data_IF_186844851995
#
_entry.id   IF_186844851995
#
_cell.length_a   1.000
_cell.length_b   1.000
_cell.length_c   1.000
_cell.angle_alpha   90.00
_cell.angle_beta   90.00
_cell.angle_gamma   90.00
#
_symmetry.space_group_name_H-M   'P 1'
#
loop_
_entity.id
_entity.type
_entity.pdbx_description
1 polymer ?
#
# COMPACT_ATOMS: atom_id res chain seq x y z
N UNK A 1 -11.03 -20.80 -8.09
CA UNK A 1 -11.16 -19.60 -8.72
C UNK A 1 -10.16 -18.43 -7.86
N UNK A 2 -9.36 -17.75 -8.95
CA UNK A 2 -8.28 -16.80 -8.10
C UNK A 2 -9.17 -15.50 -7.96
N UNK A 3 -9.15 -15.29 -6.53
CA UNK A 3 -10.27 -13.72 -6.61
C UNK A 3 -9.59 -12.60 -7.05
N UNK A 4 -10.07 -11.27 -7.34
CA UNK A 4 -9.98 -10.27 -8.17
C UNK A 4 -8.28 -9.79 -7.67
N UNK A 5 -7.21 -9.82 -8.15
CA UNK A 5 -5.85 -9.73 -7.13
C UNK A 5 -5.62 -7.87 -6.56
N UNK A 6 -5.74 -7.14 -5.27
CA UNK A 6 -5.81 -5.74 -5.19
C UNK A 6 -4.62 -5.36 -6.58
N UNK A 7 -4.85 -3.94 -6.67
CA UNK A 7 -3.63 -3.11 -7.57
C UNK A 7 -2.34 -3.10 -6.99
N UNK A 8 -2.26 -2.93 -5.91
CA UNK A 8 -0.99 -2.81 -4.48
C UNK A 8 -0.18 -4.08 -4.36
N UNK A 9 -1.17 -5.48 -5.02
CA UNK A 9 -0.31 -6.80 -4.73
C UNK A 9 0.01 -7.30 -5.74
N UNK A 10 -0.37 -6.93 -7.52
CA UNK A 10 0.15 -7.14 -8.64
C UNK A 10 1.31 -6.92 -8.89
N UNK A 11 2.31 -7.88 -9.67
CA UNK A 11 3.89 -7.57 -9.80
C UNK A 11 3.95 -6.07 -10.90
N UNK A 12 5.41 -5.66 -10.37
CA UNK A 12 5.64 -4.23 -10.57
C UNK A 12 5.45 -3.82 -11.59
N UNK A 13 6.04 -5.01 -12.58
CA UNK A 13 5.86 -4.82 -14.24
C UNK A 13 4.39 -4.73 -14.71
N UNK A 14 3.64 -4.98 -14.28
CA UNK A 14 2.26 -5.68 -14.23
C UNK A 14 1.16 -4.42 -14.24
N UNK A 15 1.77 -3.62 -12.97
CA UNK A 15 1.44 -2.29 -12.65
C UNK A 15 1.46 -0.98 -13.13
N UNK A 16 2.74 -1.41 -13.97
CA UNK A 16 3.60 -0.31 -14.97
C UNK A 16 2.90 -0.21 -15.89
N UNK A 17 2.23 -1.33 -16.72
CA UNK A 17 1.68 -1.68 -17.48
C UNK A 17 0.32 -0.79 -17.94
N UNK A 18 -0.10 -0.80 -16.13
CA UNK A 18 -1.41 0.15 -15.85
C UNK A 18 -1.40 1.76 -15.86
N UNK A 19 -0.45 2.33 -15.30
CA UNK A 19 0.62 3.47 -15.12
C UNK A 19 0.82 4.39 -16.47
N UNK A 20 -0.28 5.52 -16.15
CA UNK A 20 0.45 6.70 -17.22
C UNK A 20 1.88 7.39 -17.00
N UNK A 21 3.23 7.10 -17.26
CA UNK A 21 3.97 7.64 -16.54
C UNK A 21 4.55 9.07 -17.03
N UNK A 22 4.63 10.21 -15.98
CA UNK A 22 5.13 11.47 -16.77
C UNK A 22 6.84 11.98 -16.34
N UNK A 23 7.56 12.46 -16.78
CA UNK A 23 8.84 13.29 -16.63
C UNK A 23 8.42 14.47 -16.34
N UNK A 24 9.03 15.21 -15.32
CA UNK A 24 8.94 16.35 -15.03
C UNK A 24 10.77 16.96 -14.78
N UNK A 25 10.70 18.12 -15.50
CA UNK A 25 12.04 19.28 -14.84
C UNK A 25 11.84 19.78 -13.58
N UNK A 26 12.85 19.89 -12.89
CA UNK A 26 12.70 20.47 -11.52
C UNK A 26 13.09 22.00 -12.16
N UNK A 27 12.71 22.56 -11.89
CA UNK A 27 12.80 24.72 -11.61
C UNK A 27 13.48 24.87 -9.97
N UNK A 28 14.33 24.79 -9.82
CA UNK A 28 14.78 24.59 -8.16
C UNK A 28 16.02 25.61 -7.61
N UNK A 29 16.32 26.49 -6.70
CA UNK A 29 17.55 26.49 -6.07
C UNK A 29 18.48 25.57 -5.82
N UNK A 30 19.49 25.74 -7.01
CA UNK A 30 20.34 24.55 -7.06
C UNK A 30 21.52 24.86 -8.28
N UNK A 31 22.75 24.52 -8.13
CA UNK A 31 23.72 25.07 -8.99
C UNK A 31 23.13 24.29 -10.51
N UNK A 32 24.27 24.94 -11.41
CA UNK A 32 23.75 24.58 -12.98
C UNK A 32 23.93 23.19 -13.32
N UNK A 33 24.36 21.90 -12.41
CA UNK A 33 24.36 20.54 -13.01
C UNK A 33 22.50 20.04 -12.42
N UNK A 34 22.54 20.71 -11.33
CA UNK A 34 20.80 19.90 -10.70
C UNK A 34 19.66 20.34 -11.65
N UNK A 35 19.92 21.65 -12.36
CA UNK A 35 18.44 21.46 -13.24
C UNK A 35 18.58 21.22 -14.50
N UNK A 36 19.71 20.85 -14.89
CA UNK A 36 19.60 19.95 -16.41
C UNK A 36 18.93 18.95 -16.60
N UNK A 37 18.91 17.62 -15.90
CA UNK A 37 17.76 16.45 -16.03
C UNK A 37 16.68 16.11 -15.52
N UNK A 38 15.63 15.64 -16.12
CA UNK A 38 14.19 15.28 -15.76
C UNK A 38 14.01 14.08 -15.13
N UNK A 39 14.43 13.89 -13.99
CA UNK A 39 14.74 12.66 -12.76
C UNK A 39 13.46 12.72 -12.50
N UNK A 40 12.06 13.50 -12.57
CA UNK A 40 11.47 13.49 -11.58
C UNK A 40 10.51 12.62 -12.16
N UNK A 41 9.72 11.50 -11.56
CA UNK A 41 8.83 10.81 -12.10
C UNK A 41 7.40 10.52 -11.55
N UNK A 42 6.66 11.07 -11.89
CA UNK A 42 5.29 10.87 -11.72
C UNK A 42 4.33 9.64 -12.28
N UNK A 43 3.87 8.83 -11.43
CA UNK A 43 2.91 7.51 -12.10
C UNK A 43 1.33 8.19 -11.53
N UNK A 44 1.06 7.41 -12.81
CA UNK A 44 -0.87 7.84 -12.84
C UNK A 44 -1.01 6.25 -12.75
N UNK A 45 -2.05 5.59 -11.93
CA UNK A 45 -2.88 4.38 -12.10
C UNK A 45 -4.08 4.36 -12.90
N UNK A 46 -3.78 4.24 -13.93
CA UNK A 46 -5.23 4.84 -14.96
C UNK A 46 -6.47 4.49 -14.07
N UNK A 47 -6.93 3.12 -14.06
CA UNK A 47 -8.11 2.36 -13.39
C UNK A 47 -8.36 3.25 -12.92
N UNK A 48 -7.89 3.20 -11.60
CA UNK A 48 -8.37 4.03 -10.12
C UNK A 48 -7.65 5.53 -10.01
N UNK A 49 -7.07 6.20 -10.76
CA UNK A 49 -6.65 7.65 -10.79
C UNK A 49 -6.28 8.16 -9.77
N UNK A 50 -5.34 6.61 -8.97
CA UNK A 50 -4.38 7.38 -8.10
C UNK A 50 -3.22 7.22 -8.79
N UNK A 51 -2.42 8.75 -8.01
CA UNK A 51 -0.91 8.79 -8.25
C UNK A 51 0.05 9.25 -7.08
N UNK A 52 0.90 8.60 -7.43
CA UNK A 52 2.15 8.97 -7.20
C UNK A 52 3.10 9.92 -7.86
N UNK A 53 4.56 10.49 -7.06
CA UNK A 53 5.57 11.09 -7.53
C UNK A 53 7.28 10.64 -6.58
N UNK A 54 8.25 10.62 -7.29
CA UNK A 54 9.02 10.94 -6.74
C UNK A 54 10.34 11.64 -7.25
N UNK A 55 10.81 12.30 -6.65
CA UNK A 55 11.92 13.63 -7.14
C UNK A 55 13.38 13.90 -6.55
N UNK A 56 13.71 12.87 -5.70
CA UNK A 56 14.60 12.99 -4.45
C UNK A 56 16.16 12.43 -4.79
N UNK A 57 15.63 11.54 -6.38
CA UNK A 57 16.90 10.98 -6.38
C UNK A 57 17.69 11.66 -7.30
N UNK A 58 19.08 11.00 -7.69
CA UNK A 58 19.72 11.54 -9.01
C UNK A 58 19.36 10.94 -10.05
N UNK A 59 18.82 9.71 -10.05
CA UNK A 59 18.75 8.87 -11.08
C UNK A 59 16.78 8.47 -11.33
N UNK A 60 16.94 9.07 -12.55
CA UNK A 60 15.22 8.84 -13.14
C UNK A 60 14.97 7.46 -12.87
N UNK A 61 15.73 6.00 -12.77
CA UNK A 61 15.60 4.70 -12.40
C UNK A 61 15.02 5.09 -10.94
N UNK A 62 15.72 5.09 -9.91
CA UNK A 62 15.84 5.15 -8.79
C UNK A 62 14.25 5.72 -8.26
N UNK A 63 14.13 7.42 -8.88
CA UNK A 63 12.90 7.90 -8.55
C UNK A 63 12.10 7.00 -9.45
N UNK A 64 11.72 5.98 -10.24
CA UNK A 64 10.63 5.07 -10.99
C UNK A 64 10.31 4.18 -9.52
N UNK A 65 11.32 3.90 -9.02
CA UNK A 65 11.29 2.76 -8.24
C UNK A 65 10.53 3.32 -6.73
N UNK A 66 11.35 4.48 -6.18
CA UNK A 66 10.16 5.23 -5.58
C UNK A 66 8.68 5.72 -5.69
N UNK A 67 8.72 6.55 -6.52
CA UNK A 67 7.08 6.21 -7.03
C UNK A 67 6.34 5.76 -7.54
N UNK A 68 6.94 4.25 -7.86
CA UNK A 68 6.04 2.73 -7.56
C UNK A 68 6.06 2.43 -6.24
N UNK A 69 6.85 2.06 -5.64
CA UNK A 69 6.59 2.06 -3.93
C UNK A 69 5.86 2.78 -3.32
N UNK A 70 5.84 4.16 -3.48
CA UNK A 70 4.46 4.96 -3.33
C UNK A 70 3.56 5.11 -3.19
N UNK A 71 3.00 4.62 -4.69
CA UNK A 71 1.90 4.64 -5.89
C UNK A 71 1.01 3.13 -5.51
N UNK A 72 2.05 1.90 -5.02
CA UNK A 72 1.60 0.65 -4.60
C UNK A 72 0.84 1.15 -3.23
N UNK A 73 1.62 2.10 -2.25
CA UNK A 73 0.65 2.12 -0.41
C UNK A 73 -0.08 2.99 -0.74
N UNK A 74 -0.24 4.34 -1.78
CA UNK A 74 -1.39 4.76 -2.26
C UNK A 74 -2.59 3.92 -2.48
N UNK A 75 -2.26 3.27 -3.21
CA UNK A 75 -3.42 2.12 -4.12
C UNK A 75 -4.00 1.39 -2.45
N UNK A 76 -2.94 0.64 -1.88
CA UNK A 76 -3.48 0.18 -0.55
C UNK A 76 -4.62 1.08 0.04
N UNK A 77 -4.25 2.51 0.46
CA UNK A 77 -4.86 3.42 1.25
C UNK A 77 -6.48 3.48 0.41
N UNK A 78 -6.52 3.55 -0.93
CA UNK A 78 -7.69 4.28 -1.49
C UNK A 78 -8.32 3.37 -2.32
N UNK A 79 -8.23 2.17 -2.28
CA UNK A 79 -8.70 1.44 -3.52
C UNK A 79 -8.83 -0.48 -2.28
N UNK A 80 -10.08 -0.97 -2.85
CA UNK A 80 -10.63 -2.04 -1.90
C UNK A 80 -10.80 -3.13 -3.05
N UNK A 81 -9.94 -3.98 -2.46
CA UNK A 81 -10.74 -5.33 -3.24
C UNK A 81 -11.41 -5.83 -3.20
N UNK A 82 -12.37 -6.65 -4.26
CA UNK A 82 -13.82 -7.24 -4.87
C UNK A 82 -13.55 -8.66 -4.11
N UNK A 83 -12.36 -9.05 -3.80
CA UNK A 83 -12.41 -10.50 -3.15
C UNK A 83 -13.46 -10.82 -1.97
N UNK A 84 -13.82 -12.07 -1.63
CA UNK A 84 -14.50 -12.08 -1.27
C UNK A 84 -13.55 -12.77 0.51
N UNK A 85 -14.11 -12.83 1.81
CA UNK A 85 -13.34 -12.90 2.88
C UNK A 85 -12.43 -14.32 2.45
N UNK A 86 -13.22 -15.10 2.07
CA UNK A 86 -12.83 -17.09 2.20
C UNK A 86 -11.09 -16.73 0.96
N UNK A 87 -11.39 -15.56 0.25
CA UNK A 87 -9.99 -15.89 -0.67
C UNK A 87 -8.81 -15.50 0.33
N UNK A 88 -8.83 -15.24 1.95
CA UNK A 88 -7.72 -14.35 3.18
C UNK A 88 -7.71 -15.78 3.60
N UNK A 89 -6.35 -15.66 4.06
CA UNK A 89 -5.13 -14.63 3.61
C UNK A 89 -4.99 -14.95 2.83
N UNK A 90 -3.77 -14.40 1.82
CA UNK A 90 -2.95 -14.11 0.41
C UNK A 90 -2.09 -15.81 0.91
N UNK A 91 -1.55 -16.08 -0.08
CA UNK A 91 0.06 -17.04 -0.45
C UNK A 91 1.03 -16.13 0.19
N UNK A 92 1.17 -14.51 -0.09
CA UNK A 92 2.24 -13.70 -0.09
C UNK A 92 1.72 -13.22 1.56
N UNK A 93 0.52 -12.90 2.27
CA UNK A 93 0.36 -12.97 3.70
C UNK A 93 0.61 -13.94 4.53
N UNK A 94 0.65 -15.73 3.89
CA UNK A 94 1.05 -16.77 4.27
C UNK A 94 2.42 -16.89 4.35
N UNK A 95 3.31 -16.68 3.45
CA UNK A 95 4.53 -16.44 3.48
C UNK A 95 5.46 -15.64 4.72
N UNK A 96 4.65 -14.01 4.80
CA UNK A 96 5.24 -13.02 5.74
C UNK A 96 4.61 -13.53 7.12
N UNK A 97 4.07 -14.03 7.39
CA UNK A 97 3.74 -14.67 8.91
C UNK A 97 4.20 -15.80 9.49
N UNK A 98 4.64 -16.21 8.59
CA UNK A 98 5.67 -17.75 9.10
C UNK A 98 4.66 -18.45 10.12
N UNK A 99 5.29 -19.51 11.08
CA UNK A 99 4.99 -20.57 11.97
C UNK A 99 4.33 -19.80 12.81
N UNK A 100 4.92 -18.73 13.94
CA UNK A 100 4.60 -18.10 15.18
C UNK A 100 3.41 -16.78 14.74
N UNK A 101 2.79 -16.97 13.82
CA UNK A 101 1.50 -15.80 13.83
C UNK A 101 1.67 -14.60 13.81
N UNK A 102 2.89 -14.47 13.41
CA UNK A 102 3.93 -13.22 13.46
C UNK A 102 3.89 -12.53 12.14
N UNK A 103 3.41 -11.59 11.54
CA UNK A 103 4.08 -10.75 10.79
C UNK A 103 4.87 -10.36 10.33
N UNK A 104 5.76 -10.44 9.22
CA UNK A 104 7.54 -9.39 9.27
C UNK A 104 7.75 -8.58 8.54
N UNK A 105 7.48 -7.66 8.27
CA UNK A 105 7.53 -7.02 7.11
C UNK A 105 8.22 -5.51 7.59
N UNK A 106 9.05 -4.67 6.99
CA UNK A 106 9.68 -3.64 7.15
C UNK A 106 8.85 -2.82 6.37
N UNK A 107 8.35 -1.63 6.36
CA UNK A 107 7.69 -0.57 6.14
C UNK A 107 8.09 -0.29 4.66
N UNK A 108 9.61 -0.27 4.72
CA UNK A 108 10.47 0.13 3.07
C UNK A 108 10.35 -0.92 2.11
N UNK A 109 9.99 -2.25 2.74
CA UNK A 109 9.74 -3.68 2.01
C UNK A 109 8.64 -3.44 0.71
N UNK A 110 9.43 -4.14 -0.51
CA UNK A 110 8.52 -4.13 -1.26
C UNK A 110 6.90 -4.85 -1.44
N UNK A 111 7.21 -6.10 -0.36
CA UNK A 111 5.93 -6.36 -0.02
C UNK A 111 5.10 -5.77 0.54
N UNK A 112 5.45 -4.83 1.20
CA UNK A 112 4.51 -4.05 2.38
C UNK A 112 3.47 -3.20 1.98
N UNK A 113 2.96 -3.00 0.43
CA UNK A 113 2.07 -1.97 0.12
C UNK A 113 1.15 -3.21 -0.17
N UNK A 114 1.27 -4.76 -0.44
CA UNK A 114 0.57 -5.60 -0.52
C UNK A 114 -0.29 -6.58 0.82
N UNK A 115 0.89 -6.34 1.65
CA UNK A 115 0.15 -7.01 3.05
C UNK A 115 -0.89 -5.44 3.88
N UNK A 116 -0.55 -4.41 3.46
CA UNK A 116 -1.26 -3.18 4.08
C UNK A 116 -2.52 -3.38 3.19
N UNK A 117 -2.62 -3.69 2.03
CA UNK A 117 -4.26 -3.68 0.81
C UNK A 117 -4.42 -4.58 1.72
N UNK A 118 -4.06 -5.77 1.69
CA UNK A 118 -5.45 -7.26 2.22
C UNK A 118 -5.75 -6.72 3.68
N UNK A 119 -4.48 -6.33 4.34
CA UNK A 119 -5.27 -6.18 5.82
C UNK A 119 -6.15 -5.02 5.94
N UNK A 120 -6.05 -3.57 4.98
CA UNK A 120 -7.32 -3.39 4.36
C UNK A 120 -8.48 -3.38 4.56
N UNK A 121 -8.44 -4.72 3.44
CA UNK A 121 -9.55 -4.94 2.65
C UNK A 121 -10.12 -5.98 3.78
N UNK A 122 -10.10 -6.96 4.31
CA UNK A 122 -10.35 -8.22 5.66
C UNK A 122 -10.71 -6.91 6.73
N UNK A 123 -10.50 -6.03 6.82
CA UNK A 123 -10.73 -5.37 7.98
C UNK A 123 -12.28 -4.24 7.23
N UNK A 124 -12.28 -4.23 6.15
CA UNK A 124 -13.52 -3.69 5.13
C UNK A 124 -14.46 -4.69 5.88
N UNK A 125 -13.98 -5.98 5.27
CA UNK A 125 -15.21 -7.04 5.43
C UNK A 125 -15.33 -7.54 6.26
N UNK A 126 -14.91 -7.41 7.30
CA UNK A 126 -15.35 -7.30 8.68
C UNK A 126 -16.71 -6.19 9.61
N UNK A 127 -16.21 -5.47 8.32
CA UNK A 127 -16.97 -4.47 8.91
C UNK A 127 -16.06 -3.25 10.00
N UNK A 128 -14.75 -2.94 9.85
CA UNK A 128 -14.31 -2.83 10.74
C UNK A 128 -14.08 -3.78 11.93
N UNK A 129 -14.24 -4.49 12.61
CA UNK A 129 -13.99 -5.52 13.98
C UNK A 129 -12.34 -6.06 13.64
N UNK A 130 -11.89 -5.88 14.48
CA UNK A 130 -10.36 -5.85 14.09
C UNK A 130 -9.99 -7.29 14.74
N UNK A 131 -11.03 -7.77 15.61
CA UNK A 131 -11.21 -9.40 16.19
C UNK A 131 -11.07 -10.50 15.00
N UNK A 132 -12.31 -9.86 14.36
CA UNK A 132 -12.91 -10.97 13.13
C UNK A 132 -11.93 -10.53 12.04
N UNK A 133 -11.25 -9.02 11.45
CA UNK A 133 -10.49 -9.29 10.91
C UNK A 133 -8.84 -10.24 11.23
N UNK A 134 -8.19 -9.72 12.16
CA UNK A 134 -6.98 -10.85 12.91
C UNK A 134 -7.15 -12.17 12.59
N UNK A 135 -8.70 -12.91 13.17
CA UNK A 135 -8.38 -14.16 13.05
C UNK A 135 -8.81 -14.88 11.39
N UNK A 136 -9.87 -13.80 10.56
CA UNK A 136 -9.50 -14.30 9.35
C UNK A 136 -7.57 -14.38 8.59
N UNK A 137 -6.91 -13.57 9.14
CA UNK A 137 -5.97 -13.45 8.99
C UNK A 137 -5.05 -14.49 9.57
N UNK A 138 -5.45 -14.82 10.27
CA UNK A 138 -4.43 -15.61 11.79
C UNK A 138 -3.65 -15.06 11.94
N UNK A 139 -3.68 -13.85 12.35
CA UNK A 139 -2.78 -13.13 13.69
C UNK A 139 -3.94 -12.69 14.63
N UNK A 140 -2.81 -12.12 15.95
CA UNK A 140 -3.51 -11.32 16.69
C UNK A 140 -3.95 -9.59 16.28
N UNK A 141 -4.90 -9.04 16.77
CA UNK A 141 -5.52 -8.05 16.60
C UNK A 141 -4.39 -6.84 16.92
N UNK A 142 -3.26 -6.91 17.90
CA UNK A 142 -2.41 -6.19 17.90
C UNK A 142 -1.52 -6.16 17.00
N UNK A 143 -1.47 -7.46 16.70
CA UNK A 143 0.04 -7.65 15.64
C UNK A 143 -0.85 -7.10 14.22
N UNK A 144 -1.97 -6.70 14.01
CA UNK A 144 -2.54 -5.92 12.92
C UNK A 144 -2.61 -4.66 13.22
N UNK A 145 -2.86 -4.30 14.34
CA UNK A 145 -2.91 -3.18 14.13
C UNK A 145 -1.14 -2.31 14.62
N UNK A 146 -0.17 -2.99 14.90
CA UNK A 146 1.16 -2.81 14.87
C UNK A 146 1.54 -2.31 13.25
N UNK A 147 1.26 -3.31 11.92
CA UNK A 147 1.42 -3.33 10.93
C UNK A 147 0.74 -2.09 10.23
N UNK A 148 -0.38 -1.76 10.78
CA UNK A 148 -1.18 -0.63 10.34
C UNK A 148 -0.71 0.88 10.64
N UNK A 149 0.26 0.52 11.65
CA UNK A 149 0.72 1.77 12.58
C UNK A 149 2.27 2.22 11.76
N UNK A 150 2.95 1.13 10.92
CA UNK A 150 3.61 1.53 9.67
C UNK A 150 3.20 2.41 8.87
N UNK A 151 1.74 3.10 8.52
CA UNK A 151 1.61 3.70 7.13
C UNK A 151 0.73 4.64 8.10
N UNK A 152 0.83 5.78 8.69
CA UNK A 152 -0.07 6.44 10.18
C UNK A 152 -1.22 6.71 8.61
N UNK A 153 -1.36 7.33 7.61
CA UNK A 153 -2.31 7.32 6.72
C UNK A 153 -3.93 6.34 6.80
N UNK A 154 -3.04 5.42 6.86
CA UNK A 154 -4.12 3.62 7.00
C UNK A 154 -4.75 3.45 8.49
N UNK A 155 -4.08 3.81 9.58
CA UNK A 155 -4.78 4.10 11.06
C UNK A 155 -5.65 5.12 10.79
N UNK A 156 -5.41 6.55 10.63
CA UNK A 156 -5.81 7.97 10.75
C UNK A 156 -7.45 7.24 10.03
N UNK A 157 -6.98 6.36 8.82
CA UNK A 157 -8.77 6.60 7.80
C UNK A 157 -9.47 5.37 8.80
N UNK A 158 -8.97 4.64 9.32
CA UNK A 158 -9.38 3.22 9.93
C UNK A 158 -9.87 4.18 10.93
N UNK A 159 -9.09 4.26 11.75
CA UNK A 159 -10.41 5.22 13.06
C UNK A 159 -10.61 6.23 12.36
N UNK A 160 -10.79 7.01 11.35
CA UNK A 160 -12.22 8.14 11.06
C UNK A 160 -13.42 6.84 10.61
N UNK A 161 -13.56 5.97 9.92
CA UNK A 161 -14.57 4.92 9.24
C UNK A 161 -14.99 4.52 10.81
N UNK A 162 -14.29 3.95 11.46
CA UNK A 162 -14.82 3.36 12.87
C UNK A 162 -15.62 4.38 13.77
N UNK A 163 -15.22 5.54 13.64
CA UNK A 163 -15.77 6.77 15.05
C UNK A 163 -16.79 7.10 14.23
N UNK A 164 -17.01 7.09 12.57
CA UNK A 164 -18.65 6.83 12.03
C UNK A 164 -19.55 6.24 12.29
N UNK A 165 -18.86 5.06 12.20
CA UNK A 165 -19.52 3.54 12.88
C UNK A 165 -19.80 3.61 14.44
N UNK A 166 -19.44 4.58 15.26
CA UNK A 166 -19.68 4.34 16.30
C UNK A 166 -18.42 3.57 17.43
N UNK A 167 -17.67 2.99 16.58
CA UNK A 167 -16.77 2.37 17.21
C UNK A 167 -15.32 3.26 17.87
N UNK A 168 -14.61 2.29 19.05
CA UNK A 168 -14.03 3.03 19.68
C UNK A 168 -11.93 2.86 18.67
N UNK A 169 -11.58 3.90 18.64
CA UNK A 169 -10.47 4.37 17.78
C UNK A 169 -9.09 3.24 18.25
N UNK A 170 -8.47 2.93 17.26
CA UNK A 170 -7.47 2.03 17.45
C UNK A 170 -6.14 2.89 18.35
N UNK A 171 -5.71 2.19 18.92
CA UNK A 171 -4.09 3.21 19.70
C UNK A 171 -3.26 2.61 19.24
#
# INVERSE_FOLDING_TARGET
MNAPIHPAAIPAEALLDQCEMRRLRRSGPGGQHRNKVETAVVLLHVPSGVSAEANERRSQAENRREALFRLRVNLALNVRGEAPLEAFPTSLWISRRGNRGRIAVADEHDDFPALLAESLDVICLCDDDMGRAADALGVSASQLTKLLKKEPRALAQLNARRRQRGLHPLR
#
